data_IF_071318141845
#
_entry.id   IF_071318141845
#
_cell.length_a   1.000
_cell.length_b   1.000
_cell.length_c   1.000
_cell.angle_alpha   90.00
_cell.angle_beta   90.00
_cell.angle_gamma   90.00
#
_symmetry.space_group_name_H-M   'P 1'
#
loop_
_entity.id
_entity.type
_entity.pdbx_description
1 polymer ?
#
# COMPACT_ATOMS: atom_id res chain seq x y z
N UNK A 1 -8.17 -9.67 3.68
CA UNK A 1 -8.29 -8.98 2.14
C UNK A 1 -7.31 -8.82 1.59
N UNK A 2 -6.22 -9.85 0.33
CA UNK A 2 -5.80 -9.45 -0.21
C UNK A 2 -5.34 -7.86 -0.63
N UNK A 3 -3.81 -7.63 0.11
CA UNK A 3 -3.43 -6.06 -0.73
C UNK A 3 -2.23 -6.57 -1.36
N UNK A 4 -1.88 -5.88 -2.80
CA UNK A 4 -0.94 -5.86 -3.22
C UNK A 4 0.68 -5.67 -2.93
N UNK A 5 0.89 -4.83 -2.03
CA UNK A 5 1.89 -4.17 -1.25
C UNK A 5 1.54 -4.24 0.37
N UNK A 6 2.36 -4.80 1.40
CA UNK A 6 1.95 -4.87 2.44
C UNK A 6 3.36 -4.22 2.71
N UNK A 7 3.53 -3.08 4.25
CA UNK A 7 4.82 -2.85 5.14
C UNK A 7 4.45 -2.90 6.30
N UNK A 8 4.94 -3.59 7.04
CA UNK A 8 4.59 -3.06 8.39
C UNK A 8 6.22 -3.14 9.00
N UNK A 9 6.12 -2.30 10.73
CA UNK A 9 7.19 -1.74 11.40
C UNK A 9 8.42 -1.52 10.68
N UNK A 10 8.38 -1.23 9.62
CA UNK A 10 9.77 -0.67 8.56
C UNK A 10 9.81 0.88 8.24
N UNK A 11 11.08 1.18 8.43
CA UNK A 11 11.15 2.72 7.97
C UNK A 11 12.69 2.61 6.63
N UNK A 12 12.61 3.39 6.23
CA UNK A 12 13.66 3.70 4.61
C UNK A 12 13.12 2.67 3.86
N UNK A 13 12.41 2.50 2.82
CA UNK A 13 11.88 1.73 2.04
C UNK A 13 12.01 2.19 0.78
N UNK A 14 12.65 1.69 0.03
CA UNK A 14 12.37 2.38 -2.13
C UNK A 14 11.57 1.10 -2.37
N UNK A 15 10.22 1.28 -2.89
CA UNK A 15 9.94 0.03 -4.12
C UNK A 15 10.13 0.84 -5.36
N UNK A 16 10.53 0.48 -6.13
CA UNK A 16 11.20 1.37 -7.43
C UNK A 16 10.60 0.05 -9.27
N UNK A 17 10.58 0.76 -9.51
CA UNK A 17 10.51 0.13 -11.34
C UNK A 17 10.37 -1.65 -11.27
N UNK A 18 8.67 -1.81 -9.97
CA UNK A 18 7.94 -3.04 -10.03
C UNK A 18 6.67 -3.28 -10.76
N UNK A 19 6.69 -4.37 -11.46
CA UNK A 19 4.73 -4.64 -12.17
C UNK A 19 4.84 -5.63 -11.04
N UNK A 20 3.39 -4.94 -10.67
CA UNK A 20 2.27 -5.89 -10.00
C UNK A 20 1.07 -5.82 -10.37
N UNK A 21 0.81 -7.31 -10.74
CA UNK A 21 -0.74 -7.74 -11.24
C UNK A 21 -1.44 -8.88 -10.59
N UNK A 22 -2.22 -9.05 -11.78
CA UNK A 22 -3.17 -10.32 -10.81
C UNK A 22 -2.77 -10.70 -9.78
N UNK A 23 -3.14 -10.19 -8.77
CA UNK A 23 -3.24 -10.07 -7.09
C UNK A 23 -4.34 -10.80 -7.25
N UNK A 24 -4.80 -12.13 -6.33
CA UNK A 24 -5.37 -12.77 -6.43
C UNK A 24 -6.18 -12.34 -4.78
N UNK A 25 -7.19 -11.86 -4.69
CA UNK A 25 -8.05 -12.03 -3.10
C UNK A 25 -8.21 -13.23 -2.32
N UNK A 26 -7.38 -13.11 -1.32
CA UNK A 26 -7.15 -14.04 -0.32
C UNK A 26 -8.20 -13.48 0.81
N UNK A 27 -8.88 -14.32 1.49
CA UNK A 27 -9.67 -14.08 2.70
C UNK A 27 -9.32 -13.60 4.15
N UNK A 28 -7.31 -13.63 3.85
CA UNK A 28 -5.86 -13.14 4.86
C UNK A 28 -6.09 -14.17 5.78
N UNK A 29 -5.39 -13.96 6.59
CA UNK A 29 -4.59 -15.76 7.32
C UNK A 29 -3.70 -14.42 8.19
N UNK A 30 -3.45 -15.70 9.32
CA UNK A 30 -1.95 -15.52 10.16
C UNK A 30 -0.81 -15.66 9.26
N UNK A 31 -0.55 -14.43 9.09
CA UNK A 31 1.35 -14.81 8.24
C UNK A 31 2.10 -13.98 9.26
N UNK A 32 3.22 -14.81 9.13
CA UNK A 32 4.73 -14.65 9.40
C UNK A 32 5.47 -14.01 9.05
N UNK A 33 6.02 -12.71 9.96
CA UNK A 33 6.66 -11.71 9.60
C UNK A 33 8.07 -11.80 9.85
N UNK A 34 8.37 -12.38 11.00
CA UNK A 34 9.55 -13.11 11.89
C UNK A 34 9.48 -14.29 12.20
N UNK A 35 10.68 -14.88 12.68
CA UNK A 35 10.65 -15.90 13.39
C UNK A 35 10.30 -16.07 14.91
N UNK A 36 9.78 -14.78 15.30
CA UNK A 36 8.97 -14.88 17.19
C UNK A 36 7.54 -14.12 16.37
N UNK A 37 7.38 -13.33 15.57
CA UNK A 37 6.02 -12.62 15.44
C UNK A 37 5.00 -13.37 14.42
N UNK A 38 4.06 -13.90 14.38
CA UNK A 38 2.52 -14.24 13.53
C UNK A 38 1.36 -13.55 14.10
N UNK A 39 0.58 -11.95 13.24
CA UNK A 39 -0.10 -11.66 13.25
C UNK A 39 -1.21 -11.68 12.26
N UNK A 40 -2.72 -11.71 12.47
CA UNK A 40 -3.29 -10.98 11.29
C UNK A 40 -3.15 -10.04 10.92
N UNK A 41 -2.93 -9.49 9.55
CA UNK A 41 -2.57 -8.71 8.48
C UNK A 41 -2.98 -7.45 9.23
N UNK A 42 -2.42 -6.39 9.55
CA UNK A 42 -2.52 -5.23 10.11
C UNK A 42 -2.01 -4.36 9.63
N UNK A 43 -2.07 -4.07 8.55
CA UNK A 43 -0.83 -2.71 7.44
C UNK A 43 -0.54 -1.87 7.86
N UNK A 44 0.48 -1.54 8.21
CA UNK A 44 1.37 -0.49 8.82
C UNK A 44 1.11 -0.53 9.96
N UNK A 45 2.29 -0.64 10.97
CA UNK A 45 2.39 -0.08 12.00
C UNK A 45 4.16 0.99 12.20
N UNK A 46 3.88 2.23 12.38
CA UNK A 46 4.64 2.79 12.50
C UNK A 46 5.97 3.04 11.25
N UNK A 47 5.73 2.48 10.20
CA UNK A 47 6.38 2.78 8.88
C UNK A 47 6.45 3.98 8.38
N UNK A 48 7.56 4.53 7.85
CA UNK A 48 7.94 6.36 7.59
C UNK A 48 9.02 5.89 6.98
N UNK A 49 9.47 6.91 5.76
CA UNK A 49 10.40 7.07 4.76
C UNK A 49 9.93 6.42 3.70
N UNK A 50 8.99 6.67 3.08
CA UNK A 50 8.76 5.23 1.81
C UNK A 50 8.65 5.88 1.21
N UNK A 51 9.13 5.67 0.00
CA UNK A 51 9.31 6.03 -1.16
C UNK A 51 8.64 4.73 -2.64
N UNK A 52 7.80 4.95 -3.22
CA UNK A 52 6.67 4.12 -4.50
C UNK A 52 7.24 4.73 -5.71
N UNK A 53 8.13 4.33 -6.45
CA UNK A 53 7.76 4.97 -7.62
C UNK A 53 8.26 4.10 -9.20
N UNK A 54 7.84 4.55 -9.98
CA UNK A 54 7.92 4.22 -11.21
C UNK A 54 7.55 3.07 -11.22
N UNK A 55 6.52 2.57 -10.97
CA UNK A 55 5.50 0.99 -10.45
C UNK A 55 4.52 0.51 -11.50
N UNK A 56 4.06 -0.12 -11.97
CA UNK A 56 2.83 -0.62 -12.71
C UNK A 56 2.19 -1.39 -12.08
N UNK A 57 0.76 -0.69 -11.63
CA UNK A 57 -0.28 -1.98 -11.02
C UNK A 57 -1.63 -2.16 -12.12
N UNK A 58 -1.90 -3.63 -11.52
CA UNK A 58 -3.39 -3.91 -12.85
C UNK A 58 -3.71 -5.15 -12.25
N UNK A 59 -5.00 -4.51 -12.43
CA UNK A 59 -6.04 -6.23 -11.83
C UNK A 59 -5.84 -6.17 -10.49
N UNK A 60 -6.17 -5.40 -9.86
CA UNK A 60 -6.41 -5.30 -8.12
C UNK A 60 -7.40 -4.90 -7.63
N UNK A 61 -7.87 -5.38 -6.74
CA UNK A 61 -8.97 -5.00 -5.77
C UNK A 61 -8.34 -3.77 -4.81
N UNK A 62 -7.54 -3.97 -3.64
CA UNK A 62 -7.38 -3.16 -2.74
C UNK A 62 -5.68 -3.11 -3.24
N UNK A 63 -5.05 -1.53 -3.66
CA UNK A 63 -3.79 -1.46 -4.64
C UNK A 63 -2.96 -1.41 -3.60
N UNK A 64 -3.23 -0.09 -2.83
CA UNK A 64 -2.24 0.31 -1.48
C UNK A 64 -2.91 0.80 -0.40
N UNK A 65 -2.66 0.27 0.94
CA UNK A 65 -2.97 0.82 2.44
C UNK A 65 -2.27 1.32 2.86
N UNK A 66 -2.05 2.62 3.53
CA UNK A 66 -1.08 3.24 4.18
C UNK A 66 -1.82 3.41 5.28
N UNK A 67 -1.75 3.24 6.60
CA UNK A 67 -2.18 3.03 7.85
C UNK A 67 -3.67 2.24 7.55
N UNK A 68 -3.06 0.99 8.64
CA UNK A 68 -4.27 0.27 8.42
C UNK A 68 -5.67 0.28 9.35
N UNK A 69 -5.50 1.14 10.99
CA UNK A 69 -6.16 0.76 12.01
C UNK A 69 -6.63 2.44 12.76
N UNK A 70 -7.37 2.77 12.84
CA UNK A 70 -8.01 4.01 13.06
C UNK A 70 -8.07 4.29 14.46
N UNK A 71 -7.28 3.74 15.12
CA UNK A 71 -6.45 4.10 16.77
C UNK A 71 -5.05 3.76 17.06
N UNK A 72 -4.56 3.98 15.70
CA UNK A 72 -3.19 3.68 15.96
C UNK A 72 -2.24 5.12 15.13
N UNK A 73 -2.34 5.85 16.81
CA UNK A 73 -1.94 7.15 16.22
C UNK A 73 -0.40 7.21 16.59
N UNK A 74 0.28 6.15 16.21
CA UNK A 74 1.82 6.54 15.76
C UNK A 74 1.81 6.90 14.44
N UNK A 75 1.16 5.99 14.00
CA UNK A 75 1.15 6.10 12.39
C UNK A 75 1.24 7.57 11.55
N UNK A 76 0.77 9.18 13.00
CA UNK A 76 0.87 10.27 12.51
C UNK A 76 2.19 10.53 11.75
N UNK A 77 2.86 9.72 12.53
CA UNK A 77 4.66 9.79 11.55
C UNK A 77 5.02 9.22 11.04
N UNK A 78 3.92 9.24 9.85
CA UNK A 78 4.25 7.97 8.05
C UNK A 78 4.51 9.09 7.44
N UNK A 79 5.36 8.61 6.47
CA UNK A 79 5.98 9.83 5.86
C UNK A 79 6.17 8.73 4.18
N UNK A 80 5.10 9.37 3.29
CA UNK A 80 5.37 7.97 2.34
C UNK A 80 4.94 9.17 0.77
N UNK A 81 6.14 9.17 -0.26
CA UNK A 81 6.11 9.19 -1.84
C UNK A 81 5.51 8.85 -2.62
N UNK A 82 4.57 8.50 -3.18
CA UNK A 82 4.33 7.72 -4.28
C UNK A 82 4.12 8.84 -5.55
N UNK A 83 4.95 8.49 -6.61
CA UNK A 83 5.57 9.49 -7.59
C UNK A 83 5.96 8.35 -8.66
N UNK A 84 5.28 8.77 -10.06
CA UNK A 84 5.43 8.30 -10.98
C UNK A 84 5.03 6.88 -11.37
N UNK A 85 4.05 6.64 -10.62
CA UNK A 85 3.49 5.22 -10.88
C UNK A 85 2.29 5.19 -11.79
N UNK A 86 2.24 4.14 -12.45
CA UNK A 86 1.32 3.98 -13.73
C UNK A 86 0.06 2.80 -12.57
N UNK A 87 -1.09 3.52 -12.35
CA UNK A 87 -2.45 2.55 -11.77
C UNK A 87 -3.36 2.43 -13.45
N UNK A 88 -2.84 1.19 -13.61
CA UNK A 88 -3.91 1.12 -15.00
C UNK A 88 -5.31 0.11 -14.61
N UNK A 89 -5.51 -0.65 -16.25
CA UNK A 89 -6.54 -1.22 -15.82
C UNK A 89 -6.98 -2.35 -15.11
N UNK A 90 -8.77 -2.28 -14.44
CA UNK A 90 -8.95 -3.60 -13.60
C UNK A 90 -8.81 -3.39 -12.48
N UNK A 91 -8.11 -2.02 -11.51
CA UNK A 91 -8.14 -1.67 -10.51
C UNK A 91 -9.28 -0.91 -9.83
N UNK A 92 -9.77 -1.19 -8.39
CA UNK A 92 -11.10 -0.92 -7.97
C UNK A 92 -10.71 -0.17 -7.26
N UNK A 93 -10.00 0.14 -6.37
CA UNK A 93 -9.87 1.13 -5.23
C UNK A 93 -8.07 1.22 -4.02
N UNK A 94 -7.65 2.11 -3.40
CA UNK A 94 -6.99 2.27 -2.81
C UNK A 94 -5.41 2.16 -3.75
N UNK A 95 -5.74 3.63 -4.31
CA UNK A 95 -4.30 4.12 -5.19
C UNK A 95 -3.49 5.72 -4.64
N UNK A 96 -2.99 5.84 -3.18
CA UNK A 96 -3.37 5.15 -2.01
C UNK A 96 -4.74 5.03 -1.30
N UNK A 97 -5.15 4.47 0.06
CA UNK A 97 -5.85 5.07 0.79
C UNK A 97 -5.09 5.01 1.89
N UNK A 98 -5.18 6.53 2.58
CA UNK A 98 -4.22 6.93 3.56
C UNK A 98 -4.83 6.95 4.96
N UNK A 99 -3.98 6.94 5.72
CA UNK A 99 -4.86 7.52 7.38
C UNK A 99 -3.67 8.20 8.28
N UNK A 100 -3.80 8.90 9.07
CA UNK A 100 -3.22 9.88 9.94
C UNK A 100 -1.72 10.51 9.49
N UNK A 101 -0.58 9.89 8.94
CA UNK A 101 0.67 10.40 8.06
C UNK A 101 0.15 11.12 7.12
N UNK A 102 1.64 11.89 6.45
CA UNK A 102 1.91 12.71 5.45
C UNK A 102 2.09 11.78 4.07
N UNK A 103 1.57 12.22 3.03
CA UNK A 103 1.50 11.41 1.84
C UNK A 103 1.26 12.53 0.71
N UNK A 104 2.77 12.41 0.16
CA UNK A 104 2.96 12.81 -1.20
C UNK A 104 2.81 11.67 -2.90
N UNK A 105 1.61 12.78 -3.02
CA UNK A 105 0.92 11.61 -4.58
C UNK A 105 1.26 12.58 -5.70
N UNK A 106 2.45 11.98 -6.01
CA UNK A 106 2.88 13.31 -7.36
C UNK A 106 3.35 12.75 -8.69
N UNK A 107 2.56 13.07 -10.14
CA UNK A 107 2.77 12.74 -11.13
C UNK A 107 2.70 11.33 -11.06
N UNK A 108 1.47 11.05 -10.64
CA UNK A 108 1.25 9.39 -11.19
C UNK A 108 -0.18 9.67 -12.25
N UNK A 109 0.33 8.14 -13.11
CA UNK A 109 -0.80 8.27 -13.94
C UNK A 109 -2.23 7.16 -13.76
N UNK A 110 -2.99 7.47 -13.64
CA UNK A 110 -4.17 7.06 -13.11
C UNK A 110 -5.22 6.62 -14.05
N UNK A 111 -5.57 5.46 -14.72
CA UNK A 111 -6.88 5.26 -15.80
C UNK A 111 -7.64 3.73 -15.07
N UNK A 112 -8.67 4.23 -15.83
CA UNK A 112 -10.05 2.78 -15.19
C UNK A 112 -9.87 2.25 -14.11
N UNK A 113 -9.98 3.13 -12.94
CA UNK A 113 -10.36 2.31 -11.37
C UNK A 113 -12.00 2.24 -11.68
N UNK A 114 -12.17 1.26 -10.96
CA UNK A 114 -14.22 0.55 -10.73
C UNK A 114 -14.76 1.29 -9.50
N UNK A 115 -13.76 1.80 -8.32
CA UNK A 115 -14.58 2.92 -7.85
C UNK A 115 -14.28 3.56 -6.81
N UNK A 116 -12.61 3.82 -6.55
CA UNK A 116 -11.77 4.91 -6.53
C UNK A 116 -10.33 5.13 -6.64
N UNK A 117 -9.45 6.59 -6.88
CA UNK A 117 -8.55 6.30 -7.14
C UNK A 117 -8.23 6.55 -5.61
N UNK A 118 -8.18 7.72 -4.99
CA UNK A 118 -7.55 8.07 -3.52
C UNK A 118 -8.37 8.34 -2.47
#
# INVERSE_FOLDING_TARGET
YGCGITLQFVHNVIIHNIHIHRVVRSSGGLIRDSEDHYGFRTVVQGSTAITISNCHFTHHDHVILLGASDVYSKDQYMQVTLAFNHFGKELIQRMPRCRWGYFHVVNNDYTHWKLYAI
#
